data_IF_462456845218
#
_entry.id   IF_462456845218
#
_cell.length_a   1.000
_cell.length_b   1.000
_cell.length_c   1.000
_cell.angle_alpha   90.00
_cell.angle_beta   90.00
_cell.angle_gamma   90.00
#
_symmetry.space_group_name_H-M   'P 1'
#
loop_
_entity.id
_entity.type
_entity.pdbx_description
1 polymer ?
#
# COMPACT_ATOMS: atom_id res chain seq x y z
N UNK A 1 15.42 -2.56 16.12
CA UNK A 1 15.22 -2.45 14.84
C UNK A 1 13.95 -3.51 14.60
N UNK A 2 13.86 -5.44 15.01
CA UNK A 2 13.23 -5.79 14.89
C UNK A 2 11.39 -5.57 15.50
N UNK A 3 11.42 -4.73 16.30
CA UNK A 3 10.50 -4.27 16.81
C UNK A 3 9.67 -3.38 15.90
N UNK A 4 10.12 -2.24 15.10
CA UNK A 4 9.57 -1.37 14.30
C UNK A 4 9.09 -2.87 13.06
N UNK A 5 9.51 -3.52 12.62
CA UNK A 5 9.26 -4.44 11.50
C UNK A 5 8.12 -5.53 12.17
N UNK A 6 8.09 -5.94 13.27
CA UNK A 6 7.13 -6.67 13.72
C UNK A 6 6.13 -6.01 13.77
N UNK A 7 5.98 -4.86 14.34
CA UNK A 7 4.85 -3.80 14.22
C UNK A 7 4.01 -3.75 12.97
N UNK A 8 4.62 -3.43 12.07
CA UNK A 8 4.61 -3.28 10.94
C UNK A 8 3.87 -4.75 10.54
N UNK A 9 4.44 -5.50 10.49
CA UNK A 9 4.02 -7.08 10.13
C UNK A 9 2.87 -6.99 10.79
N UNK A 10 1.92 -6.63 12.17
CA UNK A 10 1.46 -6.69 12.74
C UNK A 10 0.43 -6.01 12.01
N UNK A 11 0.54 -5.04 11.83
CA UNK A 11 -0.27 -3.65 11.53
C UNK A 11 -1.01 -4.33 9.66
N UNK A 12 -0.20 -4.77 9.30
CA UNK A 12 -0.24 -5.67 7.46
C UNK A 12 -1.49 -6.68 8.03
N UNK A 13 -1.67 -7.53 8.93
CA UNK A 13 -2.36 -8.76 9.56
C UNK A 13 -3.68 -8.21 9.75
N UNK A 14 -3.19 -7.41 10.77
CA UNK A 14 -4.71 -6.34 11.25
C UNK A 14 -5.78 -5.71 9.67
N UNK A 15 -5.26 -5.20 8.94
CA UNK A 15 -5.54 -4.76 7.21
C UNK A 15 -5.79 -6.14 6.86
N UNK A 16 -5.75 -7.46 6.85
CA UNK A 16 -5.57 -8.13 5.95
C UNK A 16 -6.89 -8.81 6.35
N UNK A 17 -6.87 -8.98 7.61
CA UNK A 17 -8.41 -9.55 8.66
C UNK A 17 -9.58 -8.81 8.33
N UNK A 18 -9.27 -7.46 8.11
CA UNK A 18 -10.25 -6.54 8.24
C UNK A 18 -10.97 -6.40 6.74
N UNK A 19 -10.04 -6.71 5.67
CA UNK A 19 -10.09 -6.96 4.42
C UNK A 19 -11.02 -8.53 3.72
N UNK A 20 -10.92 -9.10 4.28
CA UNK A 20 -11.81 -10.62 4.31
C UNK A 20 -13.00 -10.40 4.70
N UNK A 21 -12.59 -9.24 6.28
CA UNK A 21 -14.36 -9.34 6.33
C UNK A 21 -15.31 -8.71 5.65
N UNK A 22 -14.47 -7.87 4.54
CA UNK A 22 -15.31 -6.91 3.92
C UNK A 22 -15.79 -5.50 4.65
N UNK A 23 -15.16 -4.99 5.73
CA UNK A 23 -15.82 -3.83 6.91
C UNK A 23 -14.94 -2.65 5.92
N UNK A 24 -15.96 -1.97 5.18
CA UNK A 24 -14.74 -0.65 4.47
C UNK A 24 -14.59 0.25 5.33
N UNK A 25 -15.08 0.78 6.69
CA UNK A 25 -14.90 1.20 7.41
C UNK A 25 -13.29 0.75 8.24
N UNK A 26 -13.42 -0.55 8.39
CA UNK A 26 -12.89 -0.93 9.64
C UNK A 26 -11.24 -1.08 8.63
N UNK A 27 -11.94 -1.56 7.28
CA UNK A 27 -10.35 -1.39 6.50
C UNK A 27 -9.35 -0.44 6.32
N UNK A 28 -10.32 0.75 6.17
CA UNK A 28 -9.70 2.22 5.80
C UNK A 28 -8.71 2.50 6.92
N UNK A 29 -9.55 2.10 8.17
CA UNK A 29 -8.91 2.51 9.28
C UNK A 29 -7.70 1.82 9.55
N UNK A 30 -7.31 0.43 9.70
CA UNK A 30 -6.26 -0.23 9.02
C UNK A 30 -5.34 0.10 8.05
N UNK A 31 -5.70 0.15 7.13
CA UNK A 31 -4.94 1.22 6.18
C UNK A 31 -3.72 2.44 6.47
N UNK A 32 -4.97 3.05 6.97
CA UNK A 32 -4.56 4.71 7.99
C UNK A 32 -3.35 4.68 8.80
N UNK A 33 -3.42 3.30 9.89
CA UNK A 33 -2.37 2.95 10.80
C UNK A 33 -1.28 2.45 10.37
N UNK A 34 -1.69 1.48 9.22
CA UNK A 34 0.50 1.29 8.34
C UNK A 34 0.54 2.93 8.01
N UNK A 35 -0.14 3.77 6.69
CA UNK A 35 0.33 5.27 6.93
C UNK A 35 0.85 5.83 7.57
N UNK A 36 0.45 5.92 8.69
CA UNK A 36 0.88 6.60 9.96
C UNK A 36 2.22 6.45 10.23
N UNK A 37 1.92 4.48 10.74
CA UNK A 37 3.50 4.61 11.43
C UNK A 37 4.06 4.37 10.39
N UNK A 38 4.46 3.79 9.02
CA UNK A 38 5.36 4.41 8.04
C UNK A 38 6.02 5.88 8.12
N UNK A 39 4.91 7.17 8.35
CA UNK A 39 5.22 8.20 8.10
C UNK A 39 5.90 8.90 9.29
N UNK A 40 5.42 8.20 10.95
CA UNK A 40 6.10 8.17 12.03
C UNK A 40 7.71 7.43 12.50
N UNK A 41 8.04 6.74 11.07
CA UNK A 41 9.32 5.81 11.58
C UNK A 41 10.27 5.94 10.01
N UNK A 42 10.30 6.94 10.01
CA UNK A 42 10.79 6.88 8.21
C UNK A 42 12.57 6.66 8.20
N UNK A 43 12.82 7.08 9.20
CA UNK A 43 14.51 6.04 9.41
C UNK A 43 14.43 5.22 8.76
N UNK A 44 13.52 4.14 9.19
CA UNK A 44 13.53 2.53 8.60
C UNK A 44 12.74 2.82 7.25
N UNK A 45 13.10 3.30 6.49
CA UNK A 45 12.49 3.29 5.06
C UNK A 45 12.93 2.53 4.29
N UNK A 46 13.91 2.04 4.50
CA UNK A 46 14.73 1.02 3.56
C UNK A 46 13.83 -0.26 3.85
N UNK A 47 13.83 -0.64 5.07
CA UNK A 47 13.12 -1.52 5.27
C UNK A 47 11.85 -1.75 5.26
N UNK A 48 11.01 -0.82 5.51
CA UNK A 48 9.58 -0.68 5.18
C UNK A 48 9.95 -1.08 3.17
N UNK A 49 10.47 -0.43 2.38
CA UNK A 49 10.49 -0.74 1.19
C UNK A 49 10.79 -2.26 0.90
N UNK A 50 11.66 -2.74 1.74
CA UNK A 50 11.24 -4.34 1.03
C UNK A 50 10.37 -4.64 1.60
N UNK A 51 9.70 -4.90 2.92
CA UNK A 51 8.46 -5.11 3.49
C UNK A 51 7.27 -4.67 2.22
N UNK A 52 7.03 -3.69 1.84
CA UNK A 52 6.38 -3.30 0.54
C UNK A 52 6.60 -4.33 -0.95
N UNK A 53 8.16 -4.45 -1.26
CA UNK A 53 8.01 -5.07 -2.36
C UNK A 53 7.54 -6.72 -2.04
N UNK A 54 7.64 -6.86 -0.43
CA UNK A 54 7.45 -7.95 -0.65
C UNK A 54 5.57 -8.65 -0.39
N UNK A 55 5.08 -7.52 -0.28
CA UNK A 55 3.68 -7.62 -0.29
C UNK A 55 3.63 -8.02 -1.86
N UNK A 56 4.30 -6.95 -2.31
CA UNK A 56 3.83 -6.98 -3.94
C UNK A 56 4.38 -8.43 -4.88
N UNK A 57 5.52 -9.32 -4.17
CA UNK A 57 5.66 -10.20 -4.74
C UNK A 57 4.96 -11.68 -4.38
N UNK A 58 4.55 -11.70 -3.24
CA UNK A 58 4.03 -12.99 -2.21
C UNK A 58 2.09 -12.52 -2.45
N UNK A 59 1.90 -11.61 -2.66
CA UNK A 59 0.00 -11.74 -1.83
C UNK A 59 -0.15 -11.89 -1.00
N UNK A 60 0.97 -11.19 0.32
CA UNK A 60 0.74 -11.80 1.89
C UNK A 60 -0.29 -10.39 2.31
N UNK A 61 -0.50 -9.38 1.85
CA UNK A 61 -1.62 -8.84 1.70
C UNK A 61 -1.90 -8.48 0.68
N UNK A 62 -3.34 -7.64 0.70
CA UNK A 62 -3.61 -6.70 -0.39
C UNK A 62 -2.92 -5.98 -0.67
N UNK A 63 -3.06 -5.38 -2.13
CA UNK A 63 -2.28 -4.91 -2.93
C UNK A 63 -2.43 -2.88 -2.63
N UNK A 64 -3.29 -2.90 -2.34
CA UNK A 64 -4.26 -1.68 -1.94
C UNK A 64 -3.37 -1.08 -0.67
N UNK A 65 -2.73 -1.99 0.34
CA UNK A 65 -1.66 -1.60 1.11
C UNK A 65 -0.78 -0.87 0.51
N UNK A 66 -0.17 -1.14 -0.56
CA UNK A 66 0.85 -0.34 -1.10
C UNK A 66 0.26 1.05 -2.01
N UNK A 67 -1.11 0.53 -2.70
CA UNK A 67 -1.51 1.86 -3.30
C UNK A 67 -1.49 2.85 -2.35
N UNK A 68 -2.44 3.06 -1.39
CA UNK A 68 -2.60 3.40 -0.37
C UNK A 68 -1.96 4.08 0.13
N UNK A 69 -1.00 3.61 0.56
CA UNK A 69 0.65 4.43 1.29
C UNK A 69 0.90 5.04 -0.07
N UNK A 70 1.75 4.22 -0.48
CA UNK A 70 2.27 5.21 -1.81
C UNK A 70 1.72 6.55 -2.80
N UNK A 71 -0.40 6.84 -2.19
CA UNK A 71 -0.67 7.73 -2.84
C UNK A 71 -0.20 8.52 -2.10
N UNK A 72 0.19 8.44 -1.12
CA UNK A 72 0.60 9.54 0.32
C UNK A 72 2.41 9.35 0.26
N UNK A 73 2.79 8.97 0.06
CA UNK A 73 4.32 8.61 -0.02
C UNK A 73 4.73 8.75 -1.04
N UNK A 74 4.56 8.55 -2.42
CA UNK A 74 5.56 8.88 -3.67
C UNK A 74 6.66 8.38 -3.41
N UNK A 75 6.84 6.98 -2.80
CA UNK A 75 8.47 6.76 -3.05
C UNK A 75 8.60 6.23 -4.47
N UNK A 76 9.72 6.78 -4.93
CA UNK A 76 10.03 6.34 -6.44
C UNK A 76 10.88 4.77 -6.45
N UNK A 77 11.43 4.63 -5.40
CA UNK A 77 11.77 2.88 -5.21
C UNK A 77 10.91 1.68 -5.54
N UNK A 78 9.41 2.28 -4.88
CA UNK A 78 8.50 1.39 -5.12
C UNK A 78 7.95 1.33 -6.57
N UNK A 79 7.33 2.56 -7.13
CA UNK A 79 7.15 2.66 -8.20
C UNK A 79 8.23 1.49 -9.37
N UNK A 80 9.38 1.84 -9.15
CA UNK A 80 10.61 1.53 -10.06
C UNK A 80 10.27 -0.36 -10.56
N UNK A 81 10.35 -0.76 -8.45
CA UNK A 81 9.96 -1.92 -8.27
C UNK A 81 8.50 -2.52 -9.12
N UNK A 82 7.44 -1.88 -9.23
CA UNK A 82 6.28 -2.22 -9.92
C UNK A 82 6.69 -2.37 -11.19
N UNK A 83 7.34 -1.74 -11.80
CA UNK A 83 7.37 -1.20 -13.47
C UNK A 83 8.63 -2.55 -13.54
N UNK A 84 9.40 -2.67 -13.07
CA UNK A 84 10.53 -4.25 -13.53
C UNK A 84 10.12 -4.86 -13.20
N UNK A 85 9.13 -5.29 -12.48
CA UNK A 85 8.31 -6.51 -12.08
C UNK A 85 6.95 -6.87 -12.74
N UNK A 86 6.59 -5.91 -13.73
CA UNK A 86 5.21 -6.34 -14.94
C UNK A 86 5.56 -6.88 -15.87
N UNK A 87 5.16 -7.98 -16.10
CA UNK A 87 4.56 -8.28 -17.29
C UNK A 87 3.45 -8.85 -17.93
N UNK A 88 3.05 -7.54 -18.83
CA UNK A 88 1.80 -7.40 -19.38
C UNK A 88 1.53 -8.41 -20.06
N UNK A 89 1.87 -9.41 -20.59
CA UNK A 89 2.00 -11.01 -21.41
C UNK A 89 1.18 -11.79 -20.80
N UNK A 90 1.21 -11.72 -19.31
CA UNK A 90 1.60 -13.71 -19.13
C UNK A 90 0.79 -13.10 -17.28
N UNK A 91 1.07 -12.32 -16.71
CA UNK A 91 0.94 -12.44 -15.24
C UNK A 91 -0.30 -12.16 -15.18
N UNK A 92 -0.84 -12.93 -14.45
CA UNK A 92 -2.82 -12.11 -13.80
C UNK A 92 -2.30 -11.35 -12.51
N UNK A 93 -0.96 -10.42 -12.15
CA UNK A 93 -0.32 -9.93 -11.13
C UNK A 93 -0.50 -8.67 -11.83
N UNK A 94 -0.21 -8.58 -12.68
CA UNK A 94 -0.08 -7.70 -13.94
C UNK A 94 -1.10 -6.47 -13.34
N UNK A 95 -2.15 -7.03 -13.38
CA UNK A 95 -3.24 -6.11 -13.31
C UNK A 95 -3.06 -5.52 -12.08
N UNK A 96 -3.36 -6.39 -10.74
CA UNK A 96 -2.74 -5.66 -9.54
C UNK A 96 -1.68 -4.55 -9.44
N UNK A 97 -0.31 -4.90 -9.89
CA UNK A 97 0.62 -4.36 -10.23
C UNK A 97 0.04 -2.76 -10.43
N UNK A 98 -0.37 -3.00 -11.88
CA UNK A 98 -0.66 -1.74 -12.52
C UNK A 98 -1.62 -0.42 -11.57
N UNK A 99 -2.57 -1.15 -10.72
CA UNK A 99 -3.27 -0.80 -10.27
C UNK A 99 -2.38 -0.09 -8.67
N UNK A 100 -1.36 -0.73 -8.35
CA UNK A 100 -0.16 0.41 -8.06
C UNK A 100 0.29 1.40 -8.33
N UNK A 101 0.41 1.34 -9.34
CA UNK A 101 1.06 2.28 -10.49
C UNK A 101 0.14 3.62 -10.37
N UNK A 102 -1.38 3.14 -10.55
CA UNK A 102 -2.22 4.44 -10.61
C UNK A 102 -2.10 5.34 -9.42
N UNK A 103 -1.77 5.14 -8.31
CA UNK A 103 -1.75 5.58 -6.89
C UNK A 103 -0.79 6.88 -7.04
N UNK A 104 0.30 6.86 -8.15
CA UNK A 104 1.46 7.83 -8.42
C UNK A 104 1.15 8.62 -9.61
N UNK A 105 -0.19 8.73 -10.10
CA UNK A 105 -0.75 9.56 -10.88
C UNK A 105 -1.56 10.92 -10.20
N UNK A 106 -1.38 11.64 -11.52
CA UNK A 106 -2.14 12.64 -10.72
C UNK A 106 -3.28 12.82 -10.24
N UNK A 107 -4.48 12.02 -10.74
CA UNK A 107 -5.54 11.36 -10.45
C UNK A 107 -5.64 10.03 -10.37
N UNK A 108 -6.03 10.19 -8.96
CA UNK A 108 -6.19 8.15 -8.41
C UNK A 108 -7.23 7.92 -8.69
N UNK A 109 -7.90 6.87 -9.50
CA UNK A 109 -9.54 6.30 -9.88
C UNK A 109 -9.82 6.12 -8.53
N UNK A 110 -9.06 5.33 -7.36
CA UNK A 110 -9.81 4.66 -6.32
C UNK A 110 -9.55 5.30 -4.94
N UNK A 111 -9.29 6.72 -5.37
CA UNK A 111 -9.25 7.85 -4.39
C UNK A 111 -10.45 7.81 -3.85
N UNK A 112 -11.55 7.97 -4.57
CA UNK A 112 -13.39 7.99 -3.99
C UNK A 112 -13.72 6.79 -2.97
N UNK A 113 -13.09 5.73 -2.94
CA UNK A 113 -13.42 4.44 -1.84
C UNK A 113 -12.79 4.83 -0.46
N UNK A 114 -11.79 5.60 -0.26
CA UNK A 114 -11.11 6.46 0.77
C UNK A 114 -11.68 7.38 1.31
N UNK A 115 -12.49 7.63 2.71
CA UNK A 115 -12.62 9.24 2.97
C UNK A 115 -11.34 9.88 3.31
N UNK A 116 -10.06 9.51 3.52
CA UNK A 116 -9.25 10.05 3.96
C UNK A 116 -8.56 10.75 2.59
N UNK A 117 -8.52 10.41 0.98
CA UNK A 117 -8.65 10.97 -0.19
C UNK A 117 -9.06 11.62 -0.47
N UNK A 118 -10.86 11.08 -0.10
CA UNK A 118 -11.39 11.82 -0.90
C UNK A 118 -11.95 13.44 -0.50
N UNK A 119 -11.73 12.90 1.36
CA UNK A 119 -11.65 14.47 1.86
C UNK A 119 -10.19 15.63 1.58
N UNK A 120 -9.22 15.31 0.96
CA UNK A 120 -7.89 16.06 0.70
C UNK A 120 -8.39 16.28 -0.78
N UNK A 121 -9.25 15.49 -1.70
CA UNK A 121 -9.38 15.94 -3.03
C UNK A 121 -9.93 17.09 -3.12
N UNK A 122 -11.05 17.33 -1.80
CA UNK A 122 -11.42 18.61 -2.23
C UNK A 122 -11.15 19.51 -1.96
N UNK A 123 -9.73 19.94 -1.25
CA UNK A 123 -9.48 20.97 -0.85
C UNK A 123 -8.47 21.83 -2.29
#
# INVERSE_FOLDING_TARGET
MSEIIREFDMLCGVAMTAYDEESEISYETSLLRILNFVKCNLIYKKEFILKFENILMSSSSPFEVVAFCMRELQWPEIKDFVISNMDPSQDPRSEALRGVLTAYDEFWPDADLYKYYDANKQN
#
